data_IF_243939633327
#
_entry.id   IF_243939633327
#
_cell.length_a   1.000
_cell.length_b   1.000
_cell.length_c   1.000
_cell.angle_alpha   90.00
_cell.angle_beta   90.00
_cell.angle_gamma   90.00
#
_symmetry.space_group_name_H-M   'P 1'
#
loop_
_entity.id
_entity.type
_entity.pdbx_description
1 polymer ?
#
# COMPACT_ATOMS: atom_id res chain seq x y z
N UNK A 1 6.45 17.61 -26.50
CA UNK A 1 6.63 16.48 -26.34
C UNK A 1 6.18 15.62 -24.81
N UNK A 2 5.27 14.96 -24.36
CA UNK A 2 4.48 14.96 -23.36
C UNK A 2 5.66 14.32 -22.48
N UNK A 3 5.68 14.41 -21.11
CA UNK A 3 6.46 14.09 -19.97
C UNK A 3 6.07 12.31 -20.21
N UNK A 4 5.10 11.77 -20.50
CA UNK A 4 4.93 10.71 -20.52
C UNK A 4 5.63 9.51 -21.41
N UNK A 5 5.72 10.01 -22.92
CA UNK A 5 6.79 9.66 -23.82
C UNK A 5 8.04 9.46 -23.90
N UNK A 6 8.74 10.78 -22.37
CA UNK A 6 9.92 10.64 -21.76
C UNK A 6 10.04 9.78 -21.03
N UNK A 7 9.01 9.24 -20.04
CA UNK A 7 8.78 8.42 -18.86
C UNK A 7 9.28 7.21 -19.83
N UNK A 8 8.34 6.88 -21.06
CA UNK A 8 8.08 5.00 -21.49
C UNK A 8 9.46 4.96 -22.45
N UNK A 9 10.59 6.27 -22.39
CA UNK A 9 12.04 6.10 -23.44
C UNK A 9 12.59 6.08 -22.34
N UNK A 10 12.39 6.10 -21.09
CA UNK A 10 13.28 6.16 -20.15
C UNK A 10 13.24 4.78 -19.61
N UNK A 11 11.88 4.09 -19.50
CA UNK A 11 11.89 2.69 -19.05
C UNK A 11 12.64 1.91 -20.11
N UNK A 12 11.96 1.98 -21.09
CA UNK A 12 13.00 1.15 -22.04
C UNK A 12 14.25 1.30 -22.62
N UNK A 13 14.93 2.76 -21.82
CA UNK A 13 16.42 2.68 -21.99
C UNK A 13 17.05 1.78 -20.39
N UNK A 14 15.63 1.93 -19.32
CA UNK A 14 16.77 1.43 -18.06
C UNK A 14 16.05 -0.34 -17.77
N UNK A 15 15.82 -0.60 -18.45
CA UNK A 15 15.20 -2.19 -18.08
C UNK A 15 16.65 -3.21 -18.54
N UNK A 16 17.86 -3.12 -17.39
CA UNK A 16 18.57 -3.56 -16.93
C UNK A 16 19.39 -2.62 -15.98
N UNK A 17 19.47 -1.75 -14.90
CA UNK A 17 20.28 -1.09 -13.74
C UNK A 17 20.07 -1.58 -13.06
N UNK A 18 21.12 -2.23 -12.69
CA UNK A 18 21.69 -2.68 -10.81
C UNK A 18 21.04 -1.79 -10.47
N UNK A 19 20.39 -2.72 -9.41
CA UNK A 19 19.84 -2.39 -7.75
C UNK A 19 20.86 -1.63 -7.09
N UNK A 20 21.36 -1.00 -7.72
CA UNK A 20 23.09 0.33 -6.91
C UNK A 20 22.49 1.35 -6.71
N UNK A 21 21.88 1.88 -7.75
CA UNK A 21 21.56 3.17 -7.70
C UNK A 21 20.06 3.92 -7.13
N UNK A 22 19.83 4.76 -6.03
CA UNK A 22 18.65 5.41 -6.44
C UNK A 22 18.26 6.04 -7.60
N UNK A 23 16.74 5.81 -8.22
CA UNK A 23 16.32 6.77 -9.62
C UNK A 23 15.80 8.03 -8.96
N UNK A 24 17.12 8.90 -9.31
CA UNK A 24 16.36 10.60 -9.01
C UNK A 24 15.52 11.03 -9.90
N UNK A 25 15.00 10.67 -11.03
CA UNK A 25 13.98 10.84 -11.41
C UNK A 25 12.36 10.63 -10.63
N UNK A 26 12.37 9.12 -10.90
CA UNK A 26 11.33 9.06 -9.68
C UNK A 26 11.08 9.77 -8.58
N UNK A 27 12.24 9.76 -7.42
CA UNK A 27 12.37 10.43 -6.72
C UNK A 27 12.05 12.25 -6.81
N UNK A 28 12.63 12.43 -8.09
CA UNK A 28 11.98 14.20 -8.11
C UNK A 28 10.47 14.43 -8.51
N UNK A 29 10.23 12.86 -8.95
CA UNK A 29 8.68 12.71 -9.39
C UNK A 29 7.64 12.51 -8.23
N UNK A 30 8.06 11.98 -6.89
CA UNK A 30 7.66 12.23 -6.00
C UNK A 30 7.45 13.27 -5.06
N UNK A 31 8.81 14.05 -5.21
CA UNK A 31 8.32 15.28 -4.74
C UNK A 31 7.80 16.30 -5.62
N UNK A 32 7.17 16.52 -6.78
CA UNK A 32 6.31 16.72 -7.70
C UNK A 32 4.77 16.58 -7.75
N UNK A 33 4.35 15.11 -6.64
CA UNK A 33 3.40 14.70 -6.35
C UNK A 33 2.63 13.78 -7.53
N UNK A 34 3.86 13.49 -8.71
CA UNK A 34 3.50 12.96 -9.99
C UNK A 34 3.77 11.84 -10.01
N UNK A 35 4.50 10.61 -8.54
CA UNK A 35 5.14 9.73 -8.88
C UNK A 35 4.04 8.33 -8.22
N UNK A 36 3.87 7.68 -9.61
CA UNK A 36 2.98 6.57 -9.48
C UNK A 36 3.96 5.19 -8.98
N UNK A 37 5.59 4.98 -9.15
CA UNK A 37 6.55 4.31 -8.52
C UNK A 37 7.01 4.46 -7.81
N UNK A 38 6.67 5.18 -6.58
CA UNK A 38 7.20 5.49 -5.16
C UNK A 38 7.69 3.79 -4.82
N UNK A 39 6.96 3.11 -4.70
CA UNK A 39 7.05 1.91 -4.55
C UNK A 39 8.85 0.98 -4.78
N UNK A 40 9.05 1.78 -5.94
CA UNK A 40 10.48 1.16 -6.83
C UNK A 40 11.50 1.45 -6.52
N UNK A 41 11.31 3.01 -5.58
CA UNK A 41 12.76 3.44 -5.05
C UNK A 41 12.84 3.55 -2.92
N UNK A 42 11.52 3.63 -2.44
CA UNK A 42 11.38 3.60 -1.65
C UNK A 42 11.10 2.15 -0.94
N UNK A 43 11.37 1.85 0.30
CA UNK A 43 11.15 0.55 1.05
C UNK A 43 12.65 -0.58 1.06
N UNK A 44 12.46 -1.64 0.87
CA UNK A 44 13.22 -2.27 1.29
C UNK A 44 13.83 -3.22 0.10
N UNK A 45 14.56 -2.99 -1.27
CA UNK A 45 14.93 -3.96 -2.31
C UNK A 45 16.15 -4.84 -2.40
N UNK A 46 15.46 -6.35 -2.31
CA UNK A 46 16.25 -6.99 -1.96
C UNK A 46 16.97 -7.63 -3.61
N UNK A 47 18.64 -7.84 -3.14
CA UNK A 47 18.99 -7.73 -4.58
C UNK A 47 20.10 -9.54 -4.42
N UNK A 48 20.83 -9.93 -5.23
CA UNK A 48 21.47 -10.86 -5.12
C UNK A 48 22.74 -10.89 -3.95
N UNK A 49 22.84 -9.53 -3.22
CA UNK A 49 23.93 -9.96 -2.11
C UNK A 49 23.24 -8.93 -1.48
N UNK A 50 22.19 -8.29 -1.32
CA UNK A 50 21.39 -7.73 0.05
C UNK A 50 20.49 -6.67 0.02
N UNK A 51 20.34 -6.42 0.91
CA UNK A 51 19.16 -5.31 0.63
C UNK A 51 19.16 -3.63 0.71
N UNK A 52 18.82 -2.89 -0.36
CA UNK A 52 18.69 -1.36 -0.14
C UNK A 52 17.86 -1.18 0.58
N UNK A 53 17.74 -0.28 1.56
CA UNK A 53 16.71 0.25 1.88
C UNK A 53 16.67 2.16 1.62
N UNK A 54 15.67 2.25 1.84
CA UNK A 54 15.45 3.78 1.27
C UNK A 54 13.98 4.31 2.13
N UNK A 55 13.98 5.31 2.84
CA UNK A 55 12.48 6.12 3.39
C UNK A 55 12.78 7.28 3.14
N UNK A 56 11.43 8.17 3.75
CA UNK A 56 11.45 9.67 3.49
C UNK A 56 11.15 9.91 4.84
N UNK A 57 12.09 10.73 5.67
CA UNK A 57 11.91 11.32 6.79
C UNK A 57 12.44 12.45 6.56
N UNK A 58 11.67 13.42 6.72
CA UNK A 58 12.02 14.53 6.46
C UNK A 58 12.85 15.53 7.65
N UNK A 59 12.14 15.05 8.45
CA UNK A 59 12.37 15.66 9.60
C UNK A 59 13.20 14.68 10.83
N UNK A 60 14.12 13.58 10.42
CA UNK A 60 14.47 12.92 11.09
C UNK A 60 16.32 13.95 11.09
N UNK A 61 16.89 13.66 12.77
CA UNK A 61 18.00 13.80 12.83
C UNK A 61 19.08 12.92 12.48
N UNK A 62 18.51 11.28 12.76
CA UNK A 62 19.24 10.26 12.07
C UNK A 62 18.24 9.37 12.03
N UNK A 63 18.56 7.60 10.98
CA UNK A 63 17.98 6.99 10.65
C UNK A 63 18.99 5.35 10.50
N UNK A 64 18.00 4.68 11.63
CA UNK A 64 18.83 3.16 11.55
C UNK A 64 18.21 2.24 10.87
N UNK A 65 18.52 1.38 10.31
CA UNK A 65 17.84 0.45 9.92
C UNK A 65 18.25 -1.20 11.24
N UNK A 66 16.79 -1.38 12.09
CA UNK A 66 17.11 -2.31 13.04
C UNK A 66 16.33 -3.20 13.08
N UNK A 67 16.81 -4.91 13.43
CA UNK A 67 15.92 -6.14 12.28
C UNK A 67 16.68 -7.00 13.26
N UNK A 68 15.94 -8.60 13.12
CA UNK A 68 16.65 -10.10 13.60
C UNK A 68 17.99 -10.37 13.27
N UNK A 69 18.89 -9.17 12.04
CA UNK A 69 20.27 -9.67 11.27
C UNK A 69 21.42 -9.08 12.69
N UNK A 70 20.79 -7.55 13.31
CA UNK A 70 21.84 -6.91 14.03
C UNK A 70 20.79 -7.07 15.91
N UNK A 71 19.98 -8.34 16.15
CA UNK A 71 19.47 -7.98 17.39
C UNK A 71 19.00 -6.25 17.65
N UNK A 72 18.39 -6.32 16.75
CA UNK A 72 17.73 -4.83 16.75
C UNK A 72 18.82 -3.92 17.71
N UNK A 73 19.93 -4.08 16.86
CA UNK A 73 20.53 -2.89 17.45
C UNK A 73 21.26 -1.85 16.26
N UNK A 74 20.89 -1.05 15.77
CA UNK A 74 21.24 -0.21 14.90
C UNK A 74 22.51 0.61 14.67
N UNK A 75 23.39 0.22 15.43
CA UNK A 75 24.47 1.57 15.72
C UNK A 75 25.73 0.90 14.97
N UNK A 76 25.61 -0.11 14.06
CA UNK A 76 26.46 -0.41 12.55
C UNK A 76 25.31 -0.07 11.55
N UNK A 77 24.12 0.33 11.96
CA UNK A 77 23.70 0.56 10.52
C UNK A 77 22.36 1.59 10.27
N UNK A 78 23.34 2.72 10.43
CA UNK A 78 23.04 4.09 10.28
C UNK A 78 22.82 4.62 8.53
N UNK A 79 21.52 5.10 8.24
CA UNK A 79 21.30 5.47 6.63
C UNK A 79 22.08 6.83 6.47
N UNK A 80 22.95 6.68 5.26
CA UNK A 80 22.81 8.52 4.93
C UNK A 80 21.85 8.70 4.02
N UNK A 81 21.87 10.40 4.74
CA UNK A 81 20.69 11.30 3.84
C UNK A 81 21.14 11.61 2.14
N UNK A 82 20.56 10.63 1.32
CA UNK A 82 20.61 11.25 -0.23
C UNK A 82 20.49 12.20 -0.66
N UNK A 83 19.72 13.35 0.05
CA UNK A 83 19.29 14.99 -0.11
C UNK A 83 18.87 15.50 0.52
N UNK A 84 18.83 16.69 0.33
CA UNK A 84 18.17 17.77 1.77
C UNK A 84 16.95 17.87 1.42
N UNK A 85 15.98 16.91 0.50
CA UNK A 85 14.80 16.74 0.86
C UNK A 85 14.11 15.20 1.96
N UNK A 86 15.32 15.28 3.08
CA UNK A 86 14.39 13.90 3.77
C UNK A 86 14.96 12.37 2.97
N UNK A 87 15.63 12.46 2.25
CA UNK A 87 15.68 10.82 1.84
C UNK A 87 16.53 10.53 2.59
N UNK A 88 16.82 9.44 3.24
CA UNK A 88 17.95 8.47 3.34
C UNK A 88 17.60 7.23 3.03
N UNK A 89 19.17 6.54 2.61
CA UNK A 89 19.22 4.94 1.76
C UNK A 89 20.46 4.54 2.45
N UNK A 90 20.26 3.28 2.71
CA UNK A 90 21.41 2.20 3.16
C UNK A 90 21.27 0.86 2.49
N UNK A 91 22.39 0.28 2.20
CA UNK A 91 22.68 -0.60 1.62
C UNK A 91 23.29 -1.72 2.60
N UNK A 92 22.61 -2.94 3.23
CA UNK A 92 23.55 -3.80 3.99
C UNK A 92 23.91 -5.27 3.19
N UNK A 93 24.75 -5.91 3.08
CA UNK A 93 25.07 -7.19 2.22
C UNK A 93 24.56 -8.30 3.35
N UNK A 94 24.18 -9.17 2.59
CA UNK A 94 23.94 -10.62 3.41
C UNK A 94 22.78 -10.81 3.49
N UNK A 95 21.66 -10.18 3.54
CA UNK A 95 20.54 -10.22 3.91
C UNK A 95 19.41 -10.94 3.07
N UNK A 96 18.31 -11.41 3.70
CA UNK A 96 17.60 -12.32 2.75
C UNK A 96 15.99 -12.24 2.83
N UNK A 97 15.43 -12.04 2.10
CA UNK A 97 13.85 -12.40 2.39
C UNK A 97 13.77 -13.11 3.61
N UNK A 98 12.44 -12.61 4.32
CA UNK A 98 11.98 -12.47 5.39
C UNK A 98 12.90 -11.86 7.12
N UNK A 99 13.78 -11.65 6.23
CA UNK A 99 14.64 -10.65 7.63
C UNK A 99 13.39 -9.77 7.61
N UNK A 100 13.47 -9.68 9.45
CA UNK A 100 12.47 -8.41 10.17
C UNK A 100 13.31 -7.25 9.95
N UNK A 101 12.65 -6.03 10.21
CA UNK A 101 13.30 -4.65 9.81
C UNK A 101 12.45 -4.14 10.23
N UNK A 102 12.85 -2.98 11.57
CA UNK A 102 11.92 -1.49 11.11
C UNK A 102 13.08 0.05 11.09
N UNK A 103 12.52 0.74 10.93
CA UNK A 103 13.17 2.52 10.87
C UNK A 103 13.66 2.57 12.08
N UNK A 104 14.77 2.96 12.94
CA UNK A 104 14.92 3.59 13.85
C UNK A 104 14.68 4.67 13.91
N UNK A 105 14.60 5.89 14.15
CA UNK A 105 14.23 7.14 13.48
C UNK A 105 14.34 8.03 15.06
N UNK A 106 15.39 8.50 15.33
CA UNK A 106 15.78 10.20 16.01
C UNK A 106 15.15 11.30 15.70
N UNK A 107 14.11 11.39 16.35
CA UNK A 107 13.00 12.68 15.80
C UNK A 107 13.96 14.19 16.16
N UNK A 108 13.28 15.12 16.40
CA UNK A 108 13.52 16.38 15.95
C UNK A 108 13.82 16.85 17.65
N UNK A 109 13.14 16.37 18.67
CA UNK A 109 13.12 16.42 19.97
C UNK A 109 14.20 15.49 20.40
N UNK A 110 14.88 14.68 19.61
CA UNK A 110 15.95 13.94 20.63
C UNK A 110 15.35 12.32 21.04
N UNK A 111 13.75 11.92 20.75
CA UNK A 111 12.96 11.14 21.27
C UNK A 111 13.58 9.65 20.02
N UNK A 112 13.78 8.61 20.36
CA UNK A 112 14.01 7.52 19.40
C UNK A 112 12.82 6.93 19.05
N UNK A 113 12.52 6.57 18.38
CA UNK A 113 10.85 5.86 17.66
C UNK A 113 11.53 4.94 16.76
N UNK A 114 10.83 3.32 16.77
CA UNK A 114 10.77 2.13 15.64
C UNK A 114 9.79 2.09 15.29
N UNK A 115 9.64 2.37 13.73
CA UNK A 115 8.72 2.39 12.54
C UNK A 115 8.78 1.10 11.81
N UNK A 116 7.55 0.56 11.15
CA UNK A 116 7.41 -0.21 9.87
C UNK A 116 7.70 0.82 8.83
N UNK A 117 8.22 -0.20 7.87
CA UNK A 117 8.09 0.66 6.54
C UNK A 117 6.97 0.81 5.89
N UNK A 118 6.97 2.43 5.58
CA UNK A 118 5.60 2.96 4.92
C UNK A 118 5.11 2.61 3.41
N UNK A 119 6.39 1.96 2.62
CA UNK A 119 6.52 0.81 1.99
C UNK A 119 6.88 -0.40 1.61
N UNK A 120 6.90 -1.22 2.81
CA UNK A 120 6.94 -2.81 3.02
C UNK A 120 6.27 -3.32 2.04
N UNK A 121 6.55 -4.53 1.22
CA UNK A 121 5.40 -5.29 0.33
C UNK A 121 4.87 -6.56 1.54
N UNK A 122 5.78 -6.76 2.39
CA UNK A 122 5.20 -7.78 3.47
C UNK A 122 5.34 -7.60 5.12
N UNK A 123 4.58 -7.88 5.78
CA UNK A 123 4.55 -7.19 7.10
C UNK A 123 4.73 -8.47 8.03
N UNK A 124 5.41 -8.29 9.37
CA UNK A 124 5.21 -9.36 10.40
C UNK A 124 3.88 -9.91 10.51
N UNK A 125 3.55 -10.94 10.99
CA UNK A 125 2.11 -12.05 11.46
C UNK A 125 2.09 -10.81 12.91
N UNK A 126 0.78 -10.13 13.48
CA UNK A 126 0.32 -10.17 14.40
C UNK A 126 0.28 -10.79 15.65
N UNK A 127 0.94 -10.42 16.89
CA UNK A 127 1.13 -9.32 17.30
C UNK A 127 2.34 -7.97 17.07
N UNK A 128 3.51 -9.12 16.15
CA UNK A 128 4.55 -8.32 15.78
C UNK A 128 4.07 -6.90 14.52
N UNK A 129 5.12 -6.08 14.52
CA UNK A 129 5.26 -4.89 14.29
C UNK A 129 5.95 -4.48 13.22
N UNK A 130 6.91 -5.24 12.90
CA UNK A 130 8.11 -5.13 12.11
C UNK A 130 7.65 -5.57 10.24
N UNK A 131 8.32 -4.80 9.52
CA UNK A 131 8.64 -5.26 8.37
C UNK A 131 9.52 -6.16 8.09
N UNK A 132 8.80 -7.41 7.23
CA UNK A 132 9.71 -7.79 5.91
C UNK A 132 10.22 -7.69 4.73
N UNK A 133 11.63 -8.12 4.51
CA UNK A 133 12.10 -7.79 3.06
C UNK A 133 11.73 -9.32 2.50
N UNK A 134 10.85 -8.40 1.52
CA UNK A 134 10.30 -9.46 0.61
C UNK A 134 10.21 -8.94 -0.90
N UNK A 135 10.49 -10.37 -1.50
CA UNK A 135 10.98 -9.80 -3.33
C UNK A 135 9.68 -10.07 -3.77
N UNK A 136 9.08 -9.25 -4.39
CA UNK A 136 7.81 -9.58 -5.38
C UNK A 136 7.91 -10.06 -6.96
N UNK A 137 9.39 -9.98 -7.06
CA UNK A 137 9.79 -10.61 -8.58
C UNK A 137 9.73 -12.09 -8.67
N UNK A 138 9.23 -12.02 -10.03
CA UNK A 138 9.54 -14.16 -10.75
C UNK A 138 8.29 -14.91 -10.40
N UNK A 139 7.46 -13.93 -9.85
CA UNK A 139 5.34 -14.69 -10.10
C UNK A 139 5.35 -14.57 -11.69
N UNK A 140 4.83 -15.85 -12.16
CA UNK A 140 4.32 -15.99 -12.91
C UNK A 140 2.72 -16.31 -13.10
N UNK A 141 1.85 -15.10 -14.02
CA UNK A 141 0.66 -14.34 -14.08
C UNK A 141 0.35 -15.94 -15.38
N UNK A 142 -0.90 -16.32 -15.00
CA UNK A 142 -1.29 -17.32 -16.22
C UNK A 142 -2.63 -16.30 -16.67
N UNK A 143 -2.78 -15.18 -16.63
CA UNK A 143 -4.37 -14.06 -16.33
C UNK A 143 -4.27 -13.60 -17.56
N UNK A 144 -3.09 -13.70 -18.95
CA UNK A 144 -3.05 -12.48 -20.15
C UNK A 144 -4.32 -12.64 -20.92
N UNK A 145 -5.14 -13.61 -20.88
CA UNK A 145 -6.39 -13.75 -21.47
C UNK A 145 -7.39 -12.56 -21.29
N UNK A 146 -7.59 -13.10 -19.37
CA UNK A 146 -8.32 -12.09 -18.69
C UNK A 146 -8.14 -10.65 -18.85
N UNK A 147 -6.36 -10.28 -18.39
CA UNK A 147 -5.81 -9.06 -18.84
C UNK A 147 -6.43 -8.52 -20.19
N UNK A 148 -6.63 -8.95 -21.12
CA UNK A 148 -6.40 -8.36 -22.78
C UNK A 148 -8.06 -7.82 -22.85
N UNK A 149 -8.85 -8.87 -22.02
CA UNK A 149 -10.57 -8.89 -21.88
C UNK A 149 -11.26 -8.39 -21.06
N UNK A 150 -10.57 -8.25 -20.44
CA UNK A 150 -11.32 -7.04 -19.31
C UNK A 150 -11.82 -5.84 -20.03
N UNK A 151 -12.53 -5.14 -19.36
CA UNK A 151 -12.86 -3.87 -19.58
C UNK A 151 -13.79 -3.40 -18.36
N UNK A 152 -13.68 -1.70 -18.39
CA UNK A 152 -14.18 -1.23 -17.08
C UNK A 152 -15.50 -1.55 -16.96
N UNK A 153 -16.22 -2.08 -17.79
CA UNK A 153 -17.73 -2.83 -17.46
C UNK A 153 -18.59 -1.74 -17.43
N UNK A 154 -18.64 -0.40 -18.12
CA UNK A 154 -19.44 0.48 -17.95
C UNK A 154 -20.68 0.56 -19.01
N UNK A 155 -20.73 -0.57 -20.02
CA UNK A 155 -21.64 -0.99 -20.91
C UNK A 155 -22.32 -2.68 -20.40
N UNK A 156 -21.62 -2.92 -19.47
CA UNK A 156 -22.16 -4.54 -18.80
C UNK A 156 -22.32 -4.70 -17.74
N UNK A 157 -23.64 -5.65 -17.68
CA UNK A 157 -24.24 -6.00 -16.51
C UNK A 157 -22.80 -6.72 -15.27
N UNK A 158 -23.13 -6.05 -13.88
CA UNK A 158 -22.00 -6.17 -12.91
C UNK A 158 -23.01 -6.83 -12.12
N UNK A 159 -22.79 -8.26 -10.99
CA UNK A 159 -23.33 -8.36 -9.97
C UNK A 159 -21.77 -9.15 -9.34
N UNK A 160 -21.55 -7.74 -8.13
CA UNK A 160 -20.25 -7.85 -7.23
C UNK A 160 -20.89 -8.45 -5.73
N UNK A 161 -19.84 -9.52 -5.33
CA UNK A 161 -20.20 -9.60 -4.28
C UNK A 161 -18.83 -9.36 -3.17
N UNK A 162 -19.67 -8.54 -2.69
CA UNK A 162 -18.42 -8.05 -1.64
C UNK A 162 -18.24 -8.93 -0.19
N UNK A 163 -17.28 -9.30 0.27
CA UNK A 163 -16.19 -10.11 1.24
C UNK A 163 -15.54 -9.51 2.15
N UNK A 164 -15.39 -9.48 3.28
CA UNK A 164 -14.04 -10.14 4.31
C UNK A 164 -13.73 -11.09 4.37
N UNK A 165 -12.16 -11.62 3.77
CA UNK A 165 -11.76 -12.69 3.54
C UNK A 165 -11.25 -13.50 5.32
N UNK A 166 -11.63 -12.40 6.25
CA UNK A 166 -11.11 -13.33 7.59
C UNK A 166 -12.48 -13.54 8.39
N UNK A 167 -13.66 -13.03 7.95
CA UNK A 167 -14.85 -13.23 8.56
C UNK A 167 -16.21 -14.14 7.38
N UNK A 168 -16.04 -14.06 6.56
CA UNK A 168 -16.37 -14.98 5.47
C UNK A 168 -16.60 -16.19 5.63
N UNK A 169 -15.49 -16.78 5.67
CA UNK A 169 -15.27 -17.94 7.00
C UNK A 169 -14.07 -18.52 7.88
N UNK A 170 -14.23 -18.92 8.57
CA UNK A 170 -12.92 -19.50 9.33
C UNK A 170 -12.73 -21.12 9.89
N UNK A 171 -11.37 -21.20 9.62
CA UNK A 171 -11.33 -22.89 9.80
C UNK A 171 -11.75 -22.53 11.48
N UNK A 172 -11.70 -21.83 12.16
CA UNK A 172 -11.46 -22.06 13.72
C UNK A 172 -12.21 -20.38 15.00
N UNK A 173 -13.23 -20.02 14.86
CA UNK A 173 -13.66 -18.92 15.45
C UNK A 173 -13.14 -18.47 16.46
N UNK A 174 -13.05 -16.98 17.04
CA UNK A 174 -12.42 -16.81 18.47
C UNK A 174 -13.19 -16.76 19.27
N UNK A 175 -12.44 -17.00 20.35
CA UNK A 175 -13.41 -17.54 21.28
C UNK A 175 -12.79 -17.26 22.69
N UNK A 176 -13.27 -16.83 23.82
CA UNK A 176 -12.19 -16.09 25.41
C UNK A 176 -11.53 -17.15 25.47
N UNK A 177 -11.13 -17.96 24.99
CA UNK A 177 -10.08 -19.18 25.19
C UNK A 177 -9.37 -19.95 24.19
N UNK A 178 -9.43 -19.30 23.47
CA UNK A 178 -8.32 -19.89 21.94
C UNK A 178 -8.60 -18.66 21.06
N UNK A 179 -7.36 -18.34 20.31
CA UNK A 179 -7.37 -17.92 18.70
C UNK A 179 -7.87 -18.33 17.76
N UNK A 180 -8.48 -17.13 17.03
CA UNK A 180 -9.10 -17.37 15.93
C UNK A 180 -8.16 -17.97 14.68
N UNK A 181 -8.59 -19.26 13.51
CA UNK A 181 -8.14 -19.70 12.47
C UNK A 181 -8.17 -18.79 11.29
N UNK A 182 -7.73 -18.05 10.90
CA UNK A 182 -8.50 -18.04 9.36
C UNK A 182 -7.82 -18.80 8.34
N UNK A 183 -8.53 -18.67 7.20
CA UNK A 183 -8.15 -19.31 6.35
C UNK A 183 -6.81 -18.34 5.34
N UNK A 184 -6.48 -19.40 4.50
CA UNK A 184 -5.20 -18.90 4.00
C UNK A 184 -5.50 -18.15 2.82
N UNK A 185 -5.10 -17.09 1.67
CA UNK A 185 -5.23 -17.17 0.55
C UNK A 185 -5.25 -17.93 -0.77
N UNK A 186 -4.56 -18.79 -0.59
CA UNK A 186 -4.50 -20.77 -1.19
C UNK A 186 -5.76 -21.32 -1.14
N UNK A 187 -6.32 -21.65 0.27
CA UNK A 187 -7.38 -22.14 1.03
C UNK A 187 -8.64 -21.37 0.46
N UNK A 188 -8.49 -20.14 0.17
CA UNK A 188 -10.03 -19.39 -0.01
C UNK A 188 -10.28 -19.48 -1.77
N UNK A 189 -9.09 -20.03 -2.22
CA UNK A 189 -9.84 -20.43 -3.98
C UNK A 189 -10.65 -21.58 -3.59
N UNK A 190 -10.69 -22.82 -3.25
CA UNK A 190 -11.08 -23.52 -2.90
C UNK A 190 -12.50 -23.40 -2.32
N UNK A 191 -12.81 -21.99 -1.74
CA UNK A 191 -13.84 -22.03 -0.78
C UNK A 191 -14.61 -21.14 -1.55
N UNK A 192 -14.08 -19.69 -1.94
CA UNK A 192 -14.76 -18.78 -2.21
C UNK A 192 -15.22 -18.84 -3.19
N UNK A 193 -14.01 -18.73 -4.02
CA UNK A 193 -14.41 -18.69 -5.87
C UNK A 193 -15.60 -19.74 -6.51
N UNK A 194 -16.00 -20.89 -5.91
CA UNK A 194 -16.72 -21.70 -6.48
C UNK A 194 -18.14 -21.40 -5.74
N UNK A 195 -18.26 -20.63 -4.83
CA UNK A 195 -19.94 -20.26 -4.28
C UNK A 195 -20.05 -18.75 -5.15
N UNK A 196 -19.20 -18.11 -5.03
CA UNK A 196 -19.08 -16.88 -5.91
C UNK A 196 -19.38 -16.95 -7.83
N UNK A 197 -19.07 -18.28 -7.99
CA UNK A 197 -19.07 -18.76 -9.42
C UNK A 197 -20.47 -18.90 -9.64
N UNK A 198 -20.98 -20.23 -8.22
CA UNK A 198 -22.39 -20.47 -8.57
C UNK A 198 -23.01 -19.76 -8.42
N UNK A 199 -23.28 -18.93 -7.66
CA UNK A 199 -24.15 -17.64 -7.13
C UNK A 199 -25.01 -16.76 -8.97
N UNK A 200 -23.31 -16.60 -9.87
CA UNK A 200 -23.74 -16.02 -10.85
C UNK A 200 -23.17 -14.21 -10.29
N UNK A 201 -22.19 -14.52 -9.56
CA UNK A 201 -21.37 -12.86 -9.37
C UNK A 201 -20.48 -12.85 -10.60
N UNK A 202 -19.68 -11.82 -11.04
CA UNK A 202 -19.22 -11.80 -11.65
C UNK A 202 -17.91 -11.37 -11.50
N UNK A 203 -17.59 -10.44 -9.82
CA UNK A 203 -16.93 -9.79 -9.33
C UNK A 203 -16.92 -10.12 -7.88
N UNK A 204 -15.80 -10.47 -7.21
CA UNK A 204 -15.47 -10.64 -5.95
C UNK A 204 -14.72 -8.79 -5.68
N UNK A 205 -15.45 -8.05 -4.65
CA UNK A 205 -15.19 -7.00 -3.74
C UNK A 205 -14.30 -7.31 -2.44
N UNK A 206 -12.90 -6.97 -2.38
CA UNK A 206 -12.26 -7.51 -1.48
C UNK A 206 -12.45 -6.51 -0.47
N UNK A 207 -12.85 -6.59 1.06
CA UNK A 207 -12.83 -5.64 1.92
C UNK A 207 -11.45 -5.61 1.95
N UNK A 208 -10.70 -4.12 2.18
CA UNK A 208 -9.10 -3.81 2.44
C UNK A 208 -8.19 -4.51 2.86
N UNK A 209 -7.19 -5.05 2.05
CA UNK A 209 -6.33 -6.15 2.08
C UNK A 209 -5.03 -5.46 2.27
N UNK A 210 -5.18 -4.59 2.64
CA UNK A 210 -3.81 -3.67 2.88
C UNK A 210 -3.38 -4.55 4.39
N UNK A 211 -2.15 -4.78 4.98
CA UNK A 211 -1.63 -4.88 6.58
C UNK A 211 -2.47 -3.83 7.31
N UNK A 212 -2.69 -4.32 8.60
CA UNK A 212 -3.93 -3.72 9.29
C UNK A 212 -3.92 -4.20 10.97
N UNK A 213 -3.28 -3.42 12.35
CA UNK A 213 -3.42 -3.88 13.14
C UNK A 213 -4.40 -4.46 13.60
N UNK A 214 -5.57 -4.19 13.89
CA UNK A 214 -6.64 -4.46 14.74
C UNK A 214 -7.94 -5.27 14.05
N UNK A 215 -8.39 -6.54 13.72
CA UNK A 215 -9.33 -7.28 13.40
C UNK A 215 -10.35 -6.99 13.23
N UNK A 216 -11.30 -6.12 14.09
CA UNK A 216 -12.44 -5.59 14.41
C UNK A 216 -12.36 -4.13 13.35
N UNK A 217 -11.73 -4.00 12.94
CA UNK A 217 -11.80 -2.83 11.58
C UNK A 217 -12.02 -3.30 10.35
N UNK A 218 -11.92 -4.82 10.04
CA UNK A 218 -12.04 -5.43 8.66
C UNK A 218 -11.05 -5.35 7.72
N UNK A 219 -10.28 -3.81 7.91
CA UNK A 219 -8.86 -3.73 7.04
C UNK A 219 -8.69 -2.17 6.95
N UNK A 220 -10.16 -1.15 7.79
CA UNK A 220 -10.21 -0.31 7.07
C UNK A 220 -9.44 0.93 8.34
N UNK A 221 -8.81 0.11 9.21
CA UNK A 221 -7.38 0.94 9.97
C UNK A 221 -6.35 0.22 9.14
N UNK A 222 -5.71 0.98 8.20
CA UNK A 222 -4.78 0.15 7.29
C UNK A 222 -2.95 0.71 8.22
N UNK A 223 -2.26 -0.15 8.12
CA UNK A 223 -1.03 0.39 8.73
C UNK A 223 0.00 0.22 7.47
N UNK A 224 -0.23 -0.37 6.79
CA UNK A 224 0.92 -0.63 5.81
C UNK A 224 0.04 -0.66 4.38
N UNK A 225 0.37 0.26 3.24
CA UNK A 225 -0.48 0.19 2.27
C UNK A 225 -0.09 -0.69 0.92
N UNK A 226 1.30 -0.73 1.04
CA UNK A 226 2.05 -1.91 -0.29
C UNK A 226 2.03 -3.32 0.33
N UNK A 227 1.76 -3.25 1.56
CA UNK A 227 1.60 -5.09 2.53
C UNK A 227 0.77 -5.56 2.02
N UNK A 228 0.10 -6.44 1.93
CA UNK A 228 -1.12 -7.50 1.65
C UNK A 228 -1.12 -8.11 3.00
N UNK A 229 -1.95 -7.60 4.00
CA UNK A 229 -2.19 -8.31 5.05
C UNK A 229 -1.40 -9.79 5.14
N UNK A 230 -0.65 -9.72 6.67
CA UNK A 230 0.11 -11.15 6.29
C UNK A 230 -1.18 -12.30 7.50
N UNK A 231 -2.05 -11.89 7.98
CA UNK A 231 -3.25 -12.45 7.78
C UNK A 231 -3.23 -13.87 7.37
N UNK A 232 -3.48 -13.74 6.12
CA UNK A 232 -4.22 -15.07 5.03
C UNK A 232 -2.92 -15.42 4.37
N UNK A 233 -1.90 -14.90 4.31
CA UNK A 233 -0.52 -15.34 4.23
C UNK A 233 0.16 -14.38 3.36
N UNK A 234 1.55 -15.04 2.28
CA UNK A 234 2.30 -13.99 1.80
C UNK A 234 1.74 -13.32 0.71
N UNK A 235 2.18 -12.36 -0.13
CA UNK A 235 1.68 -11.37 -1.21
C UNK A 235 1.93 -12.56 -2.60
N UNK A 236 2.86 -13.50 -2.85
CA UNK A 236 2.50 -14.51 -3.71
C UNK A 236 1.06 -15.58 -3.73
N UNK A 237 0.96 -15.51 -2.25
CA UNK A 237 -1.02 -16.49 -2.49
C UNK A 237 -1.68 -15.54 -2.91
N UNK A 238 -1.32 -14.35 -2.76
CA UNK A 238 -2.28 -13.50 -2.90
C UNK A 238 -2.63 -13.17 -4.49
N UNK A 239 -1.39 -12.90 -5.28
CA UNK A 239 -1.65 -13.40 -6.73
C UNK A 239 -1.62 -14.62 -6.77
N UNK A 240 -1.85 -15.35 -6.38
CA UNK A 240 -2.56 -17.02 -6.78
C UNK A 240 -4.10 -16.76 -6.62
N UNK A 241 -4.60 -15.93 -5.53
CA UNK A 241 -5.88 -16.26 -5.61
C UNK A 241 -6.33 -15.66 -6.54
N UNK A 242 -6.04 -13.95 -6.91
CA UNK A 242 -6.34 -13.30 -8.05
C UNK A 242 -6.38 -14.16 -9.23
N UNK A 243 -5.07 -14.28 -9.43
CA UNK A 243 -4.98 -15.57 -10.43
C UNK A 243 -5.80 -16.57 -10.78
N UNK A 244 -6.46 -16.90 -9.57
CA UNK A 244 -7.46 -17.91 -9.75
C UNK A 244 -9.00 -17.35 -9.86
N UNK A 245 -9.15 -16.18 -9.51
CA UNK A 245 -9.98 -15.51 -10.09
C UNK A 245 -10.54 -15.26 -11.57
N UNK A 246 -9.44 -14.58 -11.83
CA UNK A 246 -9.51 -14.30 -13.79
C UNK A 246 -9.35 -16.07 -13.90
N UNK A 247 -9.24 -16.95 -13.92
CA UNK A 247 -9.07 -18.14 -14.77
C UNK A 247 -10.06 -18.56 -14.44
N UNK A 248 -11.08 -18.36 -13.75
CA UNK A 248 -12.58 -18.74 -13.36
C UNK A 248 -13.90 -17.60 -14.05
N UNK A 249 -13.04 -16.78 -14.45
CA UNK A 249 -13.82 -15.73 -15.49
C UNK A 249 -14.19 -14.30 -14.40
N UNK A 250 -13.48 -14.37 -13.37
CA UNK A 250 -14.15 -13.21 -11.96
C UNK A 250 -13.10 -12.38 -11.96
N UNK A 251 -13.77 -11.01 -11.76
CA UNK A 251 -13.16 -10.02 -11.76
C UNK A 251 -12.46 -9.78 -9.90
N UNK A 252 -11.70 -9.14 -9.81
CA UNK A 252 -11.30 -8.36 -8.31
C UNK A 252 -11.18 -7.43 -7.94
N UNK A 253 -12.34 -6.80 -7.49
CA UNK A 253 -12.49 -5.29 -6.83
C UNK A 253 -11.57 -5.10 -5.06
N UNK A 254 -10.21 -4.48 -5.28
CA UNK A 254 -10.09 -4.01 -3.64
C UNK A 254 -10.62 -2.88 -2.87
N UNK A 255 -10.88 -3.15 -2.03
CA UNK A 255 -11.56 -1.53 -0.91
C UNK A 255 -10.39 -1.17 -0.57
N UNK A 256 -9.89 0.05 -0.51
CA UNK A 256 -8.84 1.18 -0.37
C UNK A 256 -9.05 2.39 0.18
N UNK A 257 -8.23 2.79 1.53
CA UNK A 257 -8.80 3.55 2.34
C UNK A 257 -7.86 5.08 2.15
N UNK A 258 -7.64 5.69 1.10
CA UNK A 258 -7.50 7.17 1.19
C UNK A 258 -7.22 7.89 2.06
N UNK A 259 -8.66 8.20 2.49
CA UNK A 259 -8.46 9.45 3.58
C UNK A 259 -8.15 9.28 4.76
N UNK A 260 -7.82 8.34 5.53
CA UNK A 260 -6.93 8.26 6.89
C UNK A 260 -6.51 7.11 7.04
N UNK A 261 -5.97 7.27 8.23
CA UNK A 261 -4.52 6.01 9.01
C UNK A 261 -5.26 5.95 10.21
N UNK A 262 -4.33 5.15 10.92
CA UNK A 262 -4.70 4.73 12.37
C UNK A 262 -3.21 5.10 12.97
N UNK A 263 -3.52 5.83 14.12
CA UNK A 263 -2.12 6.05 15.25
C UNK A 263 -1.18 5.60 15.86
N UNK A 264 -1.44 3.95 15.29
CA UNK A 264 -0.50 2.94 15.66
C UNK A 264 0.57 3.24 16.18
N UNK A 265 1.64 3.33 16.92
CA UNK A 265 3.28 3.51 17.24
C UNK A 265 4.19 3.63 16.05
N UNK A 266 4.31 2.32 15.90
CA UNK A 266 4.75 1.59 14.87
C UNK A 266 4.59 1.87 13.21
N UNK A 267 3.19 3.16 12.75
CA UNK A 267 2.38 3.31 11.29
C UNK A 267 3.22 4.26 10.80
N UNK A 268 2.28 4.97 10.49
CA UNK A 268 2.55 6.41 9.46
C UNK A 268 2.19 7.76 10.86
N UNK A 269 1.81 7.38 11.74
CA UNK A 269 1.04 8.56 12.86
C UNK A 269 3.08 9.27 13.55
N UNK A 270 2.99 10.58 13.29
CA UNK A 270 4.19 11.34 13.68
C UNK A 270 5.49 10.33 13.12
N UNK A 271 5.45 10.21 12.02
CA UNK A 271 6.36 8.86 11.51
C UNK A 271 8.11 9.35 11.81
N UNK A 272 8.16 10.61 11.86
CA UNK A 272 9.74 11.27 12.08
C UNK A 272 9.57 11.88 13.51
N UNK A 273 8.72 12.09 13.86
CA UNK A 273 8.28 13.24 15.34
C UNK A 273 7.72 14.41 14.68
N UNK A 274 7.29 14.34 13.40
CA UNK A 274 6.97 15.46 12.36
C UNK A 274 5.28 15.01 11.72
N UNK A 275 5.01 15.98 10.94
CA UNK A 275 3.93 15.63 10.40
C UNK A 275 3.67 15.48 9.16
N UNK A 276 4.49 14.10 8.81
CA UNK A 276 5.09 13.62 7.18
C UNK A 276 3.59 13.63 6.44
N UNK A 277 2.29 12.54 6.88
CA UNK A 277 1.56 11.80 6.10
C UNK A 277 -0.09 13.41 6.24
N UNK A 278 0.16 13.22 7.64
CA UNK A 278 -1.30 13.97 7.83
C UNK A 278 -1.14 15.19 8.47
N UNK A 279 -2.19 16.26 8.54
CA UNK A 279 -2.27 17.82 8.22
C UNK A 279 -1.48 18.24 9.81
N UNK A 280 -1.01 19.22 9.39
CA UNK A 280 -0.39 19.43 10.74
C UNK A 280 -1.21 20.40 11.39
N UNK A 281 -2.40 20.76 11.12
CA UNK A 281 -3.41 21.55 11.63
C UNK A 281 -4.63 20.88 12.21
N UNK A 282 -4.46 20.88 13.62
CA UNK A 282 -5.19 19.91 14.74
C UNK A 282 -6.73 19.91 14.29
N UNK A 283 -7.43 20.88 13.68
CA UNK A 283 -8.44 20.78 13.24
C UNK A 283 -9.43 19.66 12.36
N UNK A 284 -7.88 19.63 11.51
CA UNK A 284 -8.22 18.83 9.73
C UNK A 284 -7.48 17.50 10.25
N UNK A 285 -7.13 17.27 11.18
CA UNK A 285 -6.12 16.22 11.57
C UNK A 285 -7.12 14.54 11.89
N UNK A 286 -7.62 14.86 12.76
CA UNK A 286 -8.46 14.07 13.11
C UNK A 286 -9.85 13.46 12.74
N UNK A 287 -10.26 12.38 12.55
CA UNK A 287 -10.73 11.85 12.17
C UNK A 287 -12.49 11.28 13.01
N UNK A 288 -13.65 11.35 12.80
CA UNK A 288 -14.63 10.96 13.65
C UNK A 288 -14.04 9.03 14.17
N UNK A 289 -12.91 8.25 13.14
CA UNK A 289 -12.98 7.02 13.47
C UNK A 289 -12.00 6.84 14.88
N UNK A 290 -11.12 7.59 15.41
CA UNK A 290 -10.12 7.70 15.68
C UNK A 290 -8.81 7.43 15.46
N UNK A 291 -8.67 8.13 14.10
CA UNK A 291 -7.70 7.87 13.29
C UNK A 291 -7.46 8.83 12.68
N UNK A 292 -6.15 9.19 11.70
CA UNK A 292 -5.92 10.47 11.50
C UNK A 292 -6.17 10.80 9.76
N UNK A 293 -6.28 12.26 9.21
CA UNK A 293 -6.61 12.56 7.75
C UNK A 293 -5.39 12.63 6.91
N UNK A 294 -4.42 11.69 5.93
CA UNK A 294 -3.99 12.14 5.28
C UNK A 294 -3.73 13.45 4.51
N UNK A 295 -2.96 14.12 4.59
CA UNK A 295 -2.73 15.59 4.03
C UNK A 295 -2.92 15.38 2.86
N UNK A 296 -3.46 15.55 1.89
CA UNK A 296 -3.52 15.36 0.18
C UNK A 296 -3.42 16.46 -0.23
N UNK A 297 -2.84 17.78 0.74
CA UNK A 297 -1.90 18.67 0.08
C UNK A 297 -1.08 19.02 -0.50
N UNK A 298 -0.36 18.41 0.55
CA UNK A 298 1.39 17.62 0.23
C UNK A 298 1.50 16.55 -0.94
N UNK A 299 2.58 17.03 -1.90
CA UNK A 299 2.63 16.33 -2.61
C UNK A 299 3.44 15.45 -3.04
N UNK A 300 4.11 15.12 -1.25
CA UNK A 300 4.91 13.50 -0.88
C UNK A 300 3.65 12.55 -0.90
N UNK A 301 2.83 13.33 -0.32
CA UNK A 301 1.44 12.05 0.37
C UNK A 301 0.32 11.96 -0.89
N UNK A 302 0.51 12.78 -2.00
CA UNK A 302 -0.26 12.36 -3.10
C UNK A 302 0.56 11.11 -3.95
N UNK A 303 2.20 11.39 -3.81
CA UNK A 303 2.77 10.45 -4.49
C UNK A 303 2.87 9.34 -4.15
N UNK A 304 2.87 9.13 -2.41
CA UNK A 304 2.13 7.81 -1.63
C UNK A 304 1.07 7.50 -2.04
N UNK A 305 0.05 7.92 -1.75
CA UNK A 305 -1.24 7.20 -2.25
C UNK A 305 -1.34 7.03 -3.60
N UNK A 306 -1.11 7.61 -5.05
CA UNK A 306 -1.12 7.70 -5.71
C UNK A 306 -0.18 6.25 -6.47
N UNK A 307 0.98 6.01 -5.83
CA UNK A 307 1.73 4.97 -6.19
C UNK A 307 0.97 3.19 -5.54
N UNK A 308 0.43 3.70 -4.10
CA UNK A 308 0.02 2.38 -3.18
C UNK A 308 -1.37 2.06 -4.27
N UNK A 309 -2.33 2.48 -4.91
CA UNK A 309 -3.44 2.24 -6.01
C UNK A 309 -2.72 1.47 -6.82
N UNK A 310 -1.23 2.51 -7.78
CA UNK A 310 -0.78 1.80 -8.75
C UNK A 310 0.52 0.85 -8.75
N UNK A 311 0.46 0.45 -7.62
CA UNK A 311 1.08 -0.73 -6.74
C UNK A 311 -0.08 -2.09 -7.14
N UNK A 312 -0.98 -1.83 -6.54
CA UNK A 312 -2.32 -2.92 -6.54
C UNK A 312 -3.16 -3.13 -7.79
N UNK A 313 -3.26 -2.13 -8.81
CA UNK A 313 -3.02 -2.78 -10.53
C UNK A 313 -2.18 -3.13 -10.90
N UNK A 314 -0.88 -2.76 -10.80
CA UNK A 314 0.53 -3.39 -11.29
C UNK A 314 1.07 -4.85 -10.75
N UNK A 315 0.95 -4.99 -9.51
CA UNK A 315 1.33 -6.14 -8.90
C UNK A 315 0.73 -7.60 -9.16
N UNK A 316 -0.66 -6.69 -8.58
CA UNK A 316 -2.01 -7.43 -8.04
C UNK A 316 -2.83 -7.61 -9.38
N UNK A 317 -2.74 -7.50 -10.63
CA UNK A 317 -3.42 -7.21 -11.87
C UNK A 317 -5.32 -7.01 -11.18
N UNK A 318 -5.53 -6.23 -10.18
CA UNK A 318 -6.54 -5.92 -9.68
C UNK A 318 -7.89 -5.58 -10.57
N UNK A 319 -8.51 -5.84 -10.85
CA UNK A 319 -9.70 -5.36 -12.22
C UNK A 319 -10.78 -3.75 -11.66
N UNK A 320 -10.53 -3.40 -10.21
CA UNK A 320 -10.93 -2.24 -9.72
C UNK A 320 -10.55 -2.13 -8.18
N UNK A 321 -10.61 -0.80 -8.21
CA UNK A 321 -10.43 -0.24 -6.55
C UNK A 321 -11.61 0.87 -6.06
N UNK A 322 -12.08 0.40 -5.08
CA UNK A 322 -13.77 0.97 -4.27
C UNK A 322 -12.51 2.11 -3.32
N UNK A 323 -12.76 3.37 -3.71
CA UNK A 323 -12.11 4.14 -2.63
C UNK A 323 -13.02 4.56 -1.68
N UNK A 324 -12.73 4.19 -0.51
CA UNK A 324 -13.87 4.46 1.00
C UNK A 324 -13.80 5.78 1.15
N UNK A 325 -14.75 6.17 2.05
CA UNK A 325 -14.99 7.30 1.97
C UNK A 325 -14.22 8.45 1.90
N UNK A 326 -15.16 8.72 0.58
CA UNK A 326 -14.48 10.12 -0.31
C UNK A 326 -15.00 11.04 -0.27
N UNK A 327 -16.47 11.42 0.54
CA UNK A 327 -17.00 12.52 0.89
C UNK A 327 -15.97 13.25 2.28
N UNK A 328 -15.33 11.84 2.92
CA UNK A 328 -14.35 12.80 3.87
C UNK A 328 -13.24 13.28 3.18
N UNK A 329 -12.60 12.86 1.89
CA UNK A 329 -11.50 13.50 1.84
C UNK A 329 -12.36 14.85 0.50
N UNK A 330 -13.42 14.97 -0.19
CA UNK A 330 -13.73 15.78 -0.94
C UNK A 330 -14.28 17.59 -0.18
N UNK A 331 -15.10 16.90 1.09
CA UNK A 331 -15.55 17.95 2.34
C UNK A 331 -14.70 17.68 3.58
N UNK A 332 -13.78 18.81 3.88
CA UNK A 332 -13.78 19.07 5.19
C UNK A 332 -14.25 18.15 6.49
N UNK A 333 -13.85 16.93 7.13
CA UNK A 333 -14.15 16.05 7.83
C UNK A 333 -15.67 16.20 7.63
N UNK A 334 -15.96 14.91 6.23
CA UNK A 334 -17.48 14.49 5.83
C UNK A 334 -17.74 15.72 5.47
N UNK A 335 -18.39 16.64 5.96
CA UNK A 335 -19.25 17.66 6.20
C UNK A 335 -19.44 18.89 5.01
N UNK A 336 -20.17 18.86 3.94
CA UNK A 336 -20.34 19.91 2.96
C UNK A 336 -20.25 21.45 3.92
N UNK A 337 -21.06 21.55 4.91
CA UNK A 337 -21.12 22.75 6.14
C UNK A 337 -19.37 23.36 6.15
N UNK A 338 -18.31 22.18 6.10
CA UNK A 338 -17.23 22.97 6.31
C UNK A 338 -16.72 23.41 4.76
N UNK A 339 -17.11 22.93 3.81
CA UNK A 339 -16.53 23.28 3.01
C UNK A 339 -15.71 22.68 2.31
N UNK A 340 -15.23 22.90 0.94
CA UNK A 340 -15.07 21.58 -0.03
C UNK A 340 -13.05 21.83 0.20
N UNK A 341 -12.44 20.63 0.36
CA UNK A 341 -10.98 20.42 0.03
C UNK A 341 -10.19 20.50 -1.10
N UNK A 342 -10.14 21.72 -1.75
CA UNK A 342 -9.69 21.53 -2.95
C UNK A 342 -8.41 20.97 -2.98
N UNK A 343 -7.75 20.72 -2.49
CA UNK A 343 -6.28 19.38 -2.82
C UNK A 343 -7.00 18.01 -2.80
N UNK A 344 -7.69 17.64 -2.36
CA UNK A 344 -8.80 15.68 -2.44
C UNK A 344 -9.32 16.38 -3.66
N UNK A 345 -10.01 17.20 -3.94
CA UNK A 345 -10.04 17.48 -5.41
C UNK A 345 -9.25 17.14 -6.54
N UNK A 346 -8.23 17.95 -6.28
CA UNK A 346 -6.90 17.72 -7.44
C UNK A 346 -6.70 16.84 -7.19
N UNK A 347 -6.21 15.65 -6.08
CA UNK A 347 -5.49 14.72 -6.01
C UNK A 347 -6.32 13.89 -6.73
N UNK A 348 -7.70 13.74 -6.24
CA UNK A 348 -8.69 12.53 -6.80
C UNK A 348 -8.76 12.55 -8.55
N UNK A 349 -8.73 13.76 -9.20
CA UNK A 349 -9.25 13.75 -10.24
C UNK A 349 -7.37 13.57 -11.18
N UNK A 350 -6.66 13.96 -10.07
CA UNK A 350 -4.87 13.57 -11.32
C UNK A 350 -4.65 12.16 -11.39
N UNK A 351 -5.41 11.52 -9.83
CA UNK A 351 -4.99 9.99 -9.67
C UNK A 351 -5.94 9.69 -10.68
N UNK A 352 -6.90 9.73 -11.31
CA UNK A 352 -8.00 8.66 -11.98
C UNK A 352 -7.22 9.18 -13.23
N UNK A 353 -7.34 10.52 -13.94
CA UNK A 353 -6.41 11.04 -14.82
C UNK A 353 -5.11 9.89 -15.70
N UNK A 354 -4.11 9.82 -14.56
CA UNK A 354 -3.26 9.10 -14.36
C UNK A 354 -2.97 7.61 -14.32
N UNK A 355 -4.35 7.13 -13.18
CA UNK A 355 -4.33 5.57 -13.64
C UNK A 355 -5.50 5.29 -14.77
N UNK A 356 -6.12 5.68 -15.11
CA UNK A 356 -7.19 5.34 -16.30
C UNK A 356 -6.14 6.02 -17.70
N UNK A 357 -4.98 6.57 -17.60
CA UNK A 357 -4.05 6.57 -18.74
C UNK A 357 -3.57 5.42 -19.06
N UNK A 358 -2.89 4.77 -17.76
CA UNK A 358 -2.22 3.73 -17.51
C UNK A 358 -2.79 2.44 -17.82
N UNK A 359 -4.05 1.97 -17.03
CA UNK A 359 -5.15 1.31 -17.09
C UNK A 359 -6.47 1.58 -17.72
N UNK A 360 -6.59 1.41 -18.89
CA UNK A 360 -8.46 2.17 -19.44
C UNK A 360 -8.99 1.41 -18.80
N UNK A 361 -9.08 0.11 -18.43
CA UNK A 361 -9.93 -1.40 -18.27
C UNK A 361 -10.15 -1.33 -16.61
N UNK A 362 -8.84 -0.59 -15.47
CA UNK A 362 -9.10 -0.51 -14.32
C UNK A 362 -10.69 0.27 -14.19
N UNK A 363 -11.07 0.06 -13.16
CA UNK A 363 -12.53 0.42 -12.58
C UNK A 363 -11.86 1.43 -11.18
N UNK A 364 -12.57 2.30 -11.14
CA UNK A 364 -12.18 3.40 -9.57
C UNK A 364 -14.03 3.66 -9.31
N UNK A 365 -14.32 3.57 -8.57
CA UNK A 365 -15.24 3.32 -7.41
C UNK A 365 -15.58 4.33 -6.50
N UNK A 366 -15.99 5.15 -6.01
CA UNK A 366 -16.04 6.27 -4.83
C UNK A 366 -17.22 5.77 -3.92
N UNK A 367 -16.78 4.90 -2.58
CA UNK A 367 -18.02 5.34 -1.85
C UNK A 367 -18.80 6.74 -1.81
N UNK A 368 -19.37 7.16 -1.36
CA UNK A 368 -20.05 7.88 -0.67
C UNK A 368 -21.77 7.62 -0.35
N UNK A 369 -21.94 8.10 1.07
CA UNK A 369 -23.00 8.07 2.13
C UNK A 369 -23.49 9.53 2.12
N UNK A 370 -23.02 10.66 1.45
CA UNK A 370 -23.91 11.98 1.53
C UNK A 370 -25.03 11.80 0.60
#
# INVERSE_FOLDING_TARGET
MNEFWSYLLYNKVYEGRHIGMLDNFLIKLFFEGKCLEAYKVFGAHLDKKGVRFTVYAPHARSVQVVGNFNDWDGTQHYMERYNDGGVWTLYIEGLKQYDLYKYRIETPSGAIVDRADPYAFFSEIRPGTASKVYNLDGYRWHDSRWMKSRSNNYDRNMNIYEANLGSWKMKKEFTDTSDGEFYSYEEMIDEIIPYVKKMGYTHIEVMPLNEFPFDGSWGYQATGYFSATSRYGHPKQLKDFINACHKEGIGVIMDFVPAHFVKDGHGLYQFDGGWVYEYADVNNRYSEWDSVYFDVTKDTVRSFLKSAVHFWAEEFHIDGIRFDAVSNLIYWKGNKDFGTNNGALEFLKTMNEQIHERYPALMTIAEDST
#
